data_IF_386293183762
#
_entry.id   IF_386293183762
#
_cell.length_a   1.000
_cell.length_b   1.000
_cell.length_c   1.000
_cell.angle_alpha   90.00
_cell.angle_beta   90.00
_cell.angle_gamma   90.00
#
_symmetry.space_group_name_H-M   'P 1'
#
loop_
_entity.id
_entity.type
_entity.pdbx_description
1 polymer ?
#
# COMPACT_ATOMS: atom_id res chain seq x y z
N UNK A 1 -17.22 20.60 -4.69
CA UNK A 1 -17.48 20.24 -3.50
C UNK A 1 -17.87 19.36 -3.08
N UNK A 2 -18.96 18.11 -3.74
CA UNK A 2 -19.54 17.27 -2.97
C UNK A 2 -18.58 16.15 -3.30
N UNK A 3 -17.83 15.88 -4.85
CA UNK A 3 -16.72 14.68 -4.48
C UNK A 3 -16.07 14.44 -3.33
N UNK A 4 -15.38 15.47 -3.25
CA UNK A 4 -14.05 15.49 -1.89
C UNK A 4 -14.59 15.34 -0.33
N UNK A 5 -16.17 15.83 -0.16
CA UNK A 5 -16.52 15.59 1.54
C UNK A 5 -17.02 13.47 0.70
N UNK A 6 -17.44 13.34 -0.17
CA UNK A 6 -17.56 11.46 -0.63
C UNK A 6 -16.32 10.50 -0.10
N UNK A 7 -15.47 10.68 -0.53
CA UNK A 7 -13.86 10.42 -0.02
C UNK A 7 -13.35 10.59 0.92
N UNK A 8 -13.43 11.78 1.46
CA UNK A 8 -13.00 11.53 3.19
C UNK A 8 -13.89 11.10 3.83
N UNK A 9 -15.23 10.28 4.03
CA UNK A 9 -16.10 9.70 4.11
C UNK A 9 -15.49 7.64 4.32
N UNK A 10 -15.26 7.85 2.88
CA UNK A 10 -14.70 6.51 2.93
C UNK A 10 -13.27 6.52 2.94
N UNK A 11 -12.39 7.19 3.08
CA UNK A 11 -10.84 7.18 3.87
C UNK A 11 -11.15 7.23 5.56
N UNK A 12 -11.62 7.90 6.02
CA UNK A 12 -12.29 7.78 7.23
C UNK A 12 -12.85 6.60 8.01
N UNK A 13 -13.97 5.77 6.98
CA UNK A 13 -14.62 4.82 7.19
C UNK A 13 -13.80 3.66 7.19
N UNK A 14 -12.51 3.41 6.81
CA UNK A 14 -10.87 2.63 6.13
C UNK A 14 -10.83 2.73 7.30
N UNK A 15 -10.23 3.66 7.85
CA UNK A 15 -8.86 4.15 8.98
C UNK A 15 -9.77 4.08 9.97
N UNK A 16 -11.12 4.17 10.74
CA UNK A 16 -12.11 3.66 11.59
C UNK A 16 -11.72 2.70 12.15
N UNK A 17 -11.94 1.66 11.11
CA UNK A 17 -11.75 -0.26 11.41
C UNK A 17 -10.80 0.00 11.96
N UNK A 18 -9.66 0.27 12.02
CA UNK A 18 -8.01 0.32 12.25
C UNK A 18 -8.13 0.51 13.80
N UNK A 19 -9.40 1.24 14.24
CA UNK A 19 -9.14 1.83 15.74
C UNK A 19 -10.47 1.11 16.29
N UNK A 20 -11.78 0.35 15.57
CA UNK A 20 -12.97 -0.23 16.29
C UNK A 20 -12.47 -1.49 16.32
N UNK A 21 -11.48 -2.34 16.77
CA UNK A 21 -11.24 -3.73 17.14
C UNK A 21 -11.17 -3.41 18.96
N UNK A 22 -11.37 -3.80 19.54
CA UNK A 22 -11.58 -3.58 21.01
C UNK A 22 -10.02 -3.75 21.13
N UNK A 23 -9.21 -2.89 21.98
CA UNK A 23 -7.89 -3.05 22.60
C UNK A 23 -8.25 -3.87 23.59
N UNK A 24 -8.25 -4.50 24.21
CA UNK A 24 -7.92 -5.20 25.26
C UNK A 24 -6.68 -5.30 26.13
N UNK A 25 -6.46 -3.93 26.84
CA UNK A 25 -5.55 -3.93 27.51
C UNK A 25 -4.44 -4.38 27.65
N UNK A 26 -3.27 -4.79 27.62
CA UNK A 26 -2.22 -5.03 28.29
C UNK A 26 -1.28 -6.47 28.37
N UNK A 27 -0.93 -6.78 26.95
CA UNK A 27 0.81 -7.27 27.57
C UNK A 27 1.47 -6.40 26.87
N UNK A 28 2.45 -5.63 27.45
CA UNK A 28 3.49 -4.46 27.26
C UNK A 28 3.98 -5.19 25.87
N UNK A 29 4.23 -4.55 24.71
CA UNK A 29 4.65 -4.36 23.92
C UNK A 29 6.18 -3.70 23.95
N UNK A 30 6.90 -4.24 24.51
CA UNK A 30 8.79 -3.55 24.54
C UNK A 30 8.45 -2.66 23.15
N UNK A 31 7.83 -1.09 23.29
CA UNK A 31 8.30 -0.36 21.88
C UNK A 31 9.96 -0.75 22.00
N UNK A 32 9.74 -1.40 20.51
CA UNK A 32 10.76 -1.51 20.35
C UNK A 32 11.44 -0.01 19.77
N UNK A 33 12.42 0.38 20.43
CA UNK A 33 13.21 1.84 20.44
C UNK A 33 13.36 2.18 19.19
N UNK A 34 13.21 3.86 18.82
CA UNK A 34 13.30 4.32 17.49
C UNK A 34 14.37 3.65 16.75
N UNK A 35 14.23 3.10 15.52
CA UNK A 35 14.88 2.70 14.45
C UNK A 35 15.95 4.10 14.19
N UNK A 36 16.86 4.66 15.28
CA UNK A 36 17.30 5.57 14.43
C UNK A 36 18.37 5.00 13.58
N UNK A 37 17.58 5.87 12.40
CA UNK A 37 18.48 5.31 11.16
C UNK A 37 18.36 6.07 9.97
N UNK A 38 17.07 5.91 9.90
CA UNK A 38 15.80 6.66 8.38
C UNK A 38 15.03 7.75 8.39
N UNK A 39 15.30 8.17 9.47
CA UNK A 39 13.94 9.18 9.73
C UNK A 39 14.06 10.34 9.20
N UNK A 40 15.71 10.95 9.00
CA UNK A 40 16.07 11.73 7.96
C UNK A 40 15.75 11.94 6.94
N UNK A 41 16.44 10.76 6.20
CA UNK A 41 16.13 10.49 4.26
C UNK A 41 14.92 9.91 4.71
N UNK A 42 13.73 9.43 4.91
CA UNK A 42 12.53 9.11 4.58
C UNK A 42 11.38 10.67 4.56
N UNK A 43 12.17 11.35 5.82
CA UNK A 43 11.31 12.42 5.78
C UNK A 43 11.77 13.75 4.54
N UNK A 44 12.86 13.89 4.46
CA UNK A 44 13.56 14.14 2.97
C UNK A 44 13.01 13.80 1.76
N UNK A 45 12.72 12.67 1.71
CA UNK A 45 12.26 11.96 0.38
C UNK A 45 10.46 12.08 0.26
N UNK A 46 10.04 12.23 1.05
CA UNK A 46 8.33 12.67 1.07
C UNK A 46 8.87 14.36 0.67
N UNK A 47 9.22 14.90 1.22
CA UNK A 47 9.71 16.78 0.97
C UNK A 47 9.60 17.09 -0.45
N UNK A 48 10.98 16.05 -1.12
CA UNK A 48 11.57 16.21 -1.92
C UNK A 48 9.92 15.82 -3.33
N UNK A 49 9.73 14.37 -2.94
CA UNK A 49 8.84 14.06 -4.10
C UNK A 49 7.42 14.14 -4.04
N UNK A 50 6.85 14.76 -2.76
CA UNK A 50 5.33 15.20 -2.10
C UNK A 50 5.05 16.57 -2.24
N UNK A 51 5.65 17.10 -2.75
CA UNK A 51 4.84 18.61 -2.46
C UNK A 51 3.21 18.96 -2.11
N UNK A 52 2.74 17.87 -1.85
CA UNK A 52 1.53 18.45 -1.81
C UNK A 52 1.49 17.81 -0.06
N UNK A 53 2.21 17.49 0.35
CA UNK A 53 2.78 16.76 1.76
C UNK A 53 3.03 17.43 2.48
N UNK A 54 2.57 18.99 2.64
CA UNK A 54 3.49 19.94 3.48
C UNK A 54 3.64 19.56 4.84
N UNK A 55 3.22 18.66 5.85
CA UNK A 55 3.02 18.43 6.92
C UNK A 55 4.45 17.58 7.36
N UNK A 56 5.25 17.97 8.09
CA UNK A 56 6.18 17.55 8.80
C UNK A 56 6.57 16.49 9.50
N UNK A 57 5.14 16.39 9.95
CA UNK A 57 5.47 15.07 10.78
C UNK A 57 3.67 14.37 10.38
N UNK A 58 4.17 13.75 9.08
CA UNK A 58 3.25 13.07 8.05
C UNK A 58 3.60 11.65 8.83
N UNK A 59 2.39 10.93 8.55
CA UNK A 59 2.18 9.53 8.90
C UNK A 59 3.03 8.31 7.58
N UNK A 60 3.08 8.87 6.79
CA UNK A 60 3.56 7.95 5.60
C UNK A 60 5.36 7.34 6.02
N UNK A 61 5.85 6.43 5.48
CA UNK A 61 6.88 5.43 5.59
C UNK A 61 7.21 5.16 4.43
N UNK A 62 8.10 4.81 3.58
CA UNK A 62 8.27 4.56 2.24
C UNK A 62 9.31 3.05 2.72
N UNK A 63 8.81 1.79 2.15
CA UNK A 63 9.53 0.86 1.94
C UNK A 63 9.76 0.44 0.90
N UNK A 64 11.01 -0.42 0.44
CA UNK A 64 11.25 -1.06 -0.57
C UNK A 64 10.84 -2.42 -0.59
N UNK A 65 10.77 -2.76 -1.69
CA UNK A 65 9.77 -4.01 -2.44
C UNK A 65 10.67 -5.32 -1.00
N UNK A 66 11.85 -5.51 -1.03
CA UNK A 66 12.53 -6.65 -0.01
C UNK A 66 11.92 -6.05 1.56
N UNK A 67 11.90 -4.94 1.84
CA UNK A 67 11.21 -4.44 3.29
C UNK A 67 9.56 -4.59 3.43
N UNK A 68 8.78 -4.85 2.13
CA UNK A 68 7.61 -4.89 1.91
C UNK A 68 7.33 -6.79 1.99
N UNK A 69 8.04 -7.15 1.04
CA UNK A 69 8.09 -8.71 1.27
C UNK A 69 7.97 -8.86 2.75
N UNK A 70 9.64 -8.60 2.99
CA UNK A 70 9.97 -9.18 4.90
C UNK A 70 8.39 -8.62 5.85
N UNK A 71 8.30 -7.70 5.60
CA UNK A 71 6.89 -6.88 6.45
C UNK A 71 5.73 -7.91 6.36
N UNK A 72 5.41 -8.12 5.05
CA UNK A 72 4.23 -9.31 4.91
C UNK A 72 4.84 -10.92 5.41
N UNK A 73 5.68 -11.35 4.93
CA UNK A 73 5.94 -12.25 5.24
C UNK A 73 6.43 -12.52 6.95
N UNK A 74 6.89 -11.47 7.44
CA UNK A 74 6.93 -11.60 9.06
C UNK A 74 5.79 -10.82 10.02
N UNK A 75 4.89 -10.56 9.05
CA UNK A 75 3.80 -10.16 9.65
C UNK A 75 3.22 -10.53 11.49
N UNK A 76 2.57 -10.27 12.24
CA UNK A 76 2.26 -11.20 13.10
C UNK A 76 1.01 -11.41 13.03
N UNK A 77 0.04 -12.39 13.37
CA UNK A 77 -1.15 -12.77 12.90
C UNK A 77 -1.80 -12.23 13.95
N UNK A 78 -1.99 -11.64 15.07
CA UNK A 78 -2.92 -11.38 15.82
C UNK A 78 -4.18 -10.53 15.47
N UNK A 79 -5.59 -10.90 15.71
CA UNK A 79 -5.97 -10.22 15.33
C UNK A 79 -6.36 -8.61 15.10
N UNK A 80 -5.22 -8.14 16.09
CA UNK A 80 -5.08 -6.61 16.48
C UNK A 80 -3.92 -5.93 15.79
N UNK A 81 -3.36 -7.13 15.01
CA UNK A 81 -1.42 -6.84 14.34
C UNK A 81 -1.89 -6.52 13.11
N UNK A 82 -2.73 -5.16 12.78
CA UNK A 82 -2.70 -4.41 11.80
C UNK A 82 -2.00 -3.29 10.62
N UNK A 83 -1.46 -3.41 9.82
CA UNK A 83 -0.67 -2.41 8.95
C UNK A 83 -1.88 -1.71 7.86
N UNK A 84 -1.85 -0.43 7.73
CA UNK A 84 -2.16 0.16 6.69
C UNK A 84 -0.92 0.52 5.37
N UNK A 85 -1.50 0.17 4.31
CA UNK A 85 -0.39 0.32 3.35
C UNK A 85 -0.79 0.64 2.31
N UNK A 86 -0.45 1.66 1.37
CA UNK A 86 -0.75 2.66 0.26
C UNK A 86 0.16 2.20 -0.81
N UNK A 87 0.08 1.24 -1.81
CA UNK A 87 0.78 1.05 -3.26
C UNK A 87 0.18 2.49 -3.63
N UNK A 88 1.68 3.37 -4.01
CA UNK A 88 1.17 4.50 -4.76
C UNK A 88 2.55 4.97 -5.02
N UNK A 89 2.93 5.72 -6.39
CA UNK A 89 4.32 5.98 -6.29
C UNK A 89 4.05 7.77 -6.35
N UNK A 90 5.27 8.18 -6.10
CA UNK A 90 5.38 9.75 -6.45
C UNK A 90 5.18 10.66 -7.86
N UNK A 91 5.55 9.72 -8.71
CA UNK A 91 5.61 10.01 -10.21
C UNK A 91 3.42 9.60 -10.74
N UNK A 92 3.09 9.13 -9.83
CA UNK A 92 1.34 9.05 -9.98
C UNK A 92 0.84 10.31 -9.37
N UNK A 93 0.14 11.09 -10.70
CA UNK A 93 -0.69 12.48 -10.18
C UNK A 93 -2.06 11.84 -9.01
N UNK A 94 -2.53 11.23 -9.18
CA UNK A 94 -3.56 10.42 -8.39
C UNK A 94 -3.02 10.33 -6.75
N UNK A 95 -1.66 10.01 -7.05
CA UNK A 95 -1.01 9.69 -5.67
C UNK A 95 -0.85 11.33 -5.18
N UNK A 96 -0.07 12.13 -5.71
CA UNK A 96 -0.06 13.20 -5.36
C UNK A 96 -1.14 13.93 -4.99
N UNK A 97 -1.82 13.65 -5.34
CA UNK A 97 -3.48 14.58 -4.76
C UNK A 97 -3.91 13.88 -3.56
N UNK A 98 -4.09 12.45 -3.80
CA UNK A 98 -4.38 11.82 -2.42
C UNK A 98 -3.78 11.55 -1.26
N UNK A 99 -2.03 12.00 -0.79
CA UNK A 99 -1.22 11.82 -0.32
C UNK A 99 -1.70 13.23 1.00
N UNK A 100 -1.77 14.27 0.86
CA UNK A 100 -2.13 15.20 1.90
C UNK A 100 -3.45 15.18 2.50
N UNK A 101 -4.61 14.32 1.97
CA UNK A 101 -5.77 14.04 2.60
C UNK A 101 -6.01 12.62 3.33
N UNK A 102 -5.24 11.83 2.78
CA UNK A 102 -5.05 10.38 3.56
C UNK A 102 -3.78 10.63 4.93
N UNK A 103 -2.85 11.60 4.96
CA UNK A 103 -2.39 12.37 5.82
C UNK A 103 -3.15 12.48 7.19
N UNK A 104 -3.93 13.44 6.79
CA UNK A 104 -5.38 14.26 7.55
C UNK A 104 -6.09 13.36 8.26
N UNK A 105 -6.63 12.50 7.38
CA UNK A 105 -7.79 11.14 7.87
C UNK A 105 -7.09 10.40 9.01
N UNK A 106 -5.94 9.68 8.38
CA UNK A 106 -5.00 8.81 9.13
C UNK A 106 -4.56 9.59 10.37
N UNK A 107 -4.07 11.33 11.03
CA UNK A 107 -3.72 11.38 12.07
C UNK A 107 -5.34 11.65 12.59
N UNK A 108 -6.49 12.19 12.32
CA UNK A 108 -7.84 12.19 12.54
C UNK A 108 -8.33 10.71 13.92
N UNK A 109 -7.78 9.85 13.17
CA UNK A 109 -7.90 8.93 13.78
C UNK A 109 -7.01 7.86 14.41
N UNK A 110 -5.89 8.33 14.42
CA UNK A 110 -4.48 7.95 15.38
C UNK A 110 -4.25 7.14 15.08
N UNK A 111 -3.72 7.01 13.16
CA UNK A 111 -2.86 6.26 12.54
C UNK A 111 -1.87 6.49 12.78
N UNK A 112 -0.63 6.25 13.25
CA UNK A 112 0.58 6.66 13.69
C UNK A 112 1.54 6.48 12.43
N UNK A 113 1.33 5.23 11.61
CA UNK A 113 2.05 4.69 10.66
C UNK A 113 1.47 4.54 9.37
N UNK A 114 1.67 4.93 7.90
CA UNK A 114 1.09 3.96 6.61
C UNK A 114 2.15 3.92 6.32
N UNK A 115 2.67 2.45 5.84
CA UNK A 115 3.60 2.18 4.97
C UNK A 115 3.20 2.53 3.15
N UNK A 116 4.19 2.98 2.39
CA UNK A 116 3.94 3.39 0.95
C UNK A 116 4.80 2.32 0.15
N UNK A 117 4.49 2.07 -0.87
CA UNK A 117 5.45 0.97 -1.74
C UNK A 117 4.98 1.28 -3.09
N UNK A 118 5.78 1.76 -4.08
CA UNK A 118 6.01 2.55 -5.17
C UNK A 118 6.34 1.16 -5.96
N UNK A 119 5.51 0.73 -6.52
CA UNK A 119 6.34 -0.37 -8.01
C UNK A 119 7.31 0.05 -9.14
N UNK A 120 7.75 1.26 -9.04
CA UNK A 120 8.89 1.83 -9.77
C UNK A 120 9.37 1.69 -8.74
N UNK A 121 10.38 -0.06 -8.99
CA UNK A 121 11.67 0.05 -7.81
C UNK A 121 12.78 0.92 -7.78
N UNK A 122 13.22 1.81 -8.77
CA UNK A 122 14.55 2.40 -8.84
C UNK A 122 13.95 3.77 -8.72
N UNK A 123 12.58 4.16 -8.64
CA UNK A 123 12.41 5.31 -8.04
C UNK A 123 11.61 6.46 -9.16
N UNK A 124 11.40 7.39 -9.01
CA UNK A 124 9.79 7.74 -10.15
C UNK A 124 10.72 8.16 -11.25
N UNK A 125 11.89 8.33 -11.42
CA UNK A 125 12.24 8.77 -12.32
C UNK A 125 13.27 7.99 -13.57
N UNK A 126 13.37 6.52 -13.08
CA UNK A 126 13.76 5.38 -13.75
C UNK A 126 12.45 4.29 -14.32
N UNK A 127 11.95 4.21 -15.47
CA UNK A 127 10.47 3.28 -16.04
C UNK A 127 10.98 1.42 -15.35
N UNK A 128 11.39 1.41 -14.24
CA UNK A 128 11.68 0.09 -13.73
C UNK A 128 10.58 -0.21 -13.08
N UNK A 129 9.29 -0.40 -13.59
CA UNK A 129 8.15 -0.77 -12.83
C UNK A 129 7.56 -2.17 -13.11
N UNK A 130 7.40 -3.01 -12.08
CA UNK A 130 7.16 -4.30 -11.93
C UNK A 130 5.26 -4.80 -12.08
N UNK A 131 4.69 -3.34 -12.30
CA UNK A 131 3.23 -3.72 -12.34
C UNK A 131 3.25 -3.63 -14.12
N UNK A 132 4.15 -3.33 -14.73
CA UNK A 132 4.47 -3.50 -16.07
C UNK A 132 4.77 -5.04 -16.50
N UNK A 133 4.78 -5.52 -17.72
CA UNK A 133 5.45 -6.72 -18.18
C UNK A 133 6.82 -6.52 -19.32
N UNK A 134 6.27 -5.09 -19.99
CA UNK A 134 7.49 -4.26 -21.02
C UNK A 134 8.70 -3.69 -20.46
N UNK A 135 8.96 -3.75 -19.07
CA UNK A 135 9.98 -2.74 -18.64
C UNK A 135 11.48 -2.63 -19.42
N UNK A 136 11.97 -1.39 -19.90
CA UNK A 136 13.19 -1.46 -20.76
C UNK A 136 14.60 -2.51 -19.82
N UNK A 137 14.02 -2.52 -18.59
CA UNK A 137 15.03 -3.41 -18.00
C UNK A 137 14.65 -4.85 -17.87
N UNK A 138 13.65 -5.78 -18.43
CA UNK A 138 13.14 -6.83 -18.15
C UNK A 138 11.57 -7.17 -17.80
N UNK A 139 11.42 -8.53 -18.06
CA UNK A 139 9.99 -8.68 -17.57
C UNK A 139 10.12 -8.82 -15.98
N UNK A 140 9.53 -8.60 -14.88
CA UNK A 140 9.41 -8.41 -13.44
C UNK A 140 8.00 -9.19 -12.94
N UNK A 141 6.96 -9.40 -13.92
CA UNK A 141 5.58 -9.86 -13.59
C UNK A 141 5.71 -11.02 -12.31
N UNK A 142 7.01 -11.63 -12.48
CA UNK A 142 7.07 -13.07 -11.19
C UNK A 142 6.76 -12.15 -10.12
N UNK A 143 7.73 -11.10 -9.94
CA UNK A 143 7.61 -10.21 -8.35
C UNK A 143 6.08 -9.65 -8.20
N UNK A 144 5.71 -8.89 -9.01
CA UNK A 144 4.47 -8.43 -9.13
C UNK A 144 3.35 -9.53 -8.35
N UNK A 145 3.54 -10.58 -8.94
CA UNK A 145 2.55 -12.06 -8.83
C UNK A 145 2.82 -12.52 -7.46
N UNK A 146 4.48 -12.52 -7.02
CA UNK A 146 4.70 -12.71 -5.87
C UNK A 146 4.19 -12.21 -4.54
N UNK A 147 4.07 -10.92 -4.96
CA UNK A 147 3.54 -10.15 -3.77
C UNK A 147 1.94 -10.20 -3.52
N UNK A 148 1.14 -10.62 -4.79
CA UNK A 148 -0.28 -10.93 -4.73
C UNK A 148 -1.17 -11.91 -4.07
N UNK A 149 0.10 -12.64 -4.60
CA UNK A 149 -0.28 -14.36 -4.53
C UNK A 149 0.32 -15.03 -3.51
N UNK A 150 0.94 -14.84 -2.71
CA UNK A 150 1.88 -15.48 -1.63
C UNK A 150 1.09 -14.34 -0.56
N UNK A 151 0.80 -13.36 -0.50
CA UNK A 151 1.10 -12.41 0.85
C UNK A 151 -0.40 -11.48 0.71
N UNK A 152 -1.07 -10.84 -0.46
CA UNK A 152 -2.23 -10.24 -0.25
C UNK A 152 -3.22 -11.75 -1.42
N UNK A 153 -3.72 -12.47 -1.00
CA UNK A 153 -4.22 -13.83 -1.39
C UNK A 153 -5.71 -13.39 -2.35
N UNK A 154 -6.70 -12.14 -1.24
CA UNK A 154 -7.79 -11.69 -2.16
C UNK A 154 -7.69 -10.68 -2.44
N UNK A 155 -6.26 -10.16 -2.92
CA UNK A 155 -6.49 -8.40 -3.67
C UNK A 155 -6.64 -8.48 -4.93
N UNK A 156 -7.08 -9.35 -5.71
CA UNK A 156 -8.21 -9.44 -6.96
C UNK A 156 -9.67 -9.32 -6.30
N UNK A 157 -10.10 -9.42 -5.35
CA UNK A 157 -11.24 -8.90 -4.89
C UNK A 157 -11.49 -7.55 -4.68
N UNK A 158 -10.90 -7.08 -4.02
CA UNK A 158 -10.14 -5.51 -4.06
C UNK A 158 -9.80 -4.62 -5.35
N UNK A 159 -9.49 -4.88 -6.32
CA UNK A 159 -8.86 -4.34 -6.94
C UNK A 159 -9.80 -4.75 -8.55
N UNK A 160 -9.93 -3.61 -9.46
CA UNK A 160 -10.91 -3.68 -10.19
C UNK A 160 -9.95 -4.12 -11.67
N UNK A 161 -9.22 -4.08 -11.40
CA UNK A 161 -7.77 -5.03 -12.89
C UNK A 161 -8.63 -4.28 -13.80
N UNK A 162 -8.20 -2.78 -14.13
CA UNK A 162 -8.97 -1.98 -14.97
C UNK A 162 -7.74 -2.25 -16.06
N UNK A 163 -6.29 -2.20 -15.76
CA UNK A 163 -5.42 -2.24 -16.49
C UNK A 163 -5.16 -3.90 -16.79
N UNK A 164 -5.91 -5.08 -16.31
CA UNK A 164 -5.65 -6.05 -17.10
C UNK A 164 -4.85 -6.76 -15.75
N UNK A 165 -4.27 -8.05 -15.83
CA UNK A 165 -3.99 -8.97 -15.05
C UNK A 165 -2.05 -9.40 -15.51
N UNK A 166 -1.31 -9.85 -14.44
CA UNK A 166 -0.25 -10.35 -14.40
C UNK A 166 -0.47 -11.73 -14.18
N UNK A 167 0.03 -13.04 -15.20
CA UNK A 167 0.03 -13.80 -14.42
C UNK A 167 1.34 -14.76 -14.62
N UNK A 168 1.46 -15.51 -13.43
CA UNK A 168 2.83 -16.18 -13.59
C UNK A 168 2.80 -17.65 -13.21
N UNK A 169 3.37 -18.88 -13.97
CA UNK A 169 3.49 -19.91 -13.66
C UNK A 169 4.16 -20.46 -13.00
N UNK A 170 4.26 -21.14 -11.67
CA UNK A 170 5.00 -22.04 -10.95
C UNK A 170 4.72 -23.13 -11.10
N UNK A 171 4.58 -23.97 -11.79
CA UNK A 171 4.37 -25.59 -12.47
C UNK A 171 5.52 -25.91 -13.60
N UNK A 172 4.72 -26.40 -14.31
CA UNK A 172 5.65 -26.96 -15.53
C UNK A 172 4.88 -26.79 -16.71
N UNK A 173 5.15 -27.10 -17.75
CA UNK A 173 4.85 -27.29 -19.41
C UNK A 173 3.37 -28.38 -19.06
N UNK A 174 3.69 -29.58 -18.22
CA UNK A 174 2.78 -30.64 -18.39
C UNK A 174 1.79 -30.78 -17.49
N UNK A 175 2.41 -29.66 -15.98
CA UNK A 175 1.48 -29.41 -15.06
C UNK A 175 1.26 -27.71 -14.68
N UNK A 176 0.64 -27.17 -14.85
CA UNK A 176 0.99 -25.70 -14.92
C UNK A 176 0.03 -25.47 -14.06
N UNK A 177 0.69 -24.11 -12.92
CA UNK A 177 0.34 -23.38 -11.25
C UNK A 177 0.38 -22.11 -11.81
N UNK A 178 -0.68 -22.15 -12.65
CA UNK A 178 -0.50 -20.68 -13.05
C UNK A 178 -1.35 -19.55 -11.62
N UNK A 179 -0.79 -18.38 -11.18
CA UNK A 179 -1.02 -17.37 -10.37
C UNK A 179 -1.33 -16.25 -11.24
N UNK A 180 -2.59 -15.67 -10.43
CA UNK A 180 -3.00 -14.59 -11.49
C UNK A 180 -3.23 -13.10 -10.44
N UNK A 181 -2.47 -12.38 -10.87
CA UNK A 181 -3.28 -10.83 -9.78
C UNK A 181 -3.24 -9.71 -10.59
N UNK A 182 -4.54 -9.38 -10.34
CA UNK A 182 -4.70 -8.03 -10.93
C UNK A 182 -3.94 -6.69 -10.76
N UNK A 183 -3.76 -6.14 -12.06
CA UNK A 183 -3.15 -4.93 -11.95
C UNK A 183 -3.52 -3.70 -11.31
N UNK A 184 -2.66 -2.88 -10.37
CA UNK A 184 -3.07 -1.58 -9.61
C UNK A 184 -2.43 -0.98 -10.10
N UNK A 185 -3.12 0.03 -10.99
CA UNK A 185 -2.72 1.33 -11.57
C UNK A 185 -3.06 2.76 -10.57
N UNK A 186 -3.86 2.62 -10.01
CA UNK A 186 -4.50 3.63 -9.04
C UNK A 186 -3.78 3.45 -7.71
N UNK A 187 -3.66 4.57 -6.85
CA UNK A 187 -3.09 4.69 -5.54
C UNK A 187 -4.25 3.46 -5.17
N UNK A 188 -3.73 2.59 -4.17
CA UNK A 188 -4.27 1.59 -3.50
C UNK A 188 -3.98 1.69 -1.96
N UNK A 189 -4.81 2.25 -1.68
CA UNK A 189 -4.55 2.03 0.08
C UNK A 189 -5.47 1.20 0.43
N UNK A 190 -5.31 -0.17 1.31
CA UNK A 190 -5.54 -0.79 2.29
C UNK A 190 -4.91 -1.32 3.68
N UNK A 191 -6.08 -2.02 4.20
CA UNK A 191 -5.43 -2.85 5.88
C UNK A 191 -5.41 -4.07 5.65
N UNK A 192 -4.26 -4.33 6.22
CA UNK A 192 -3.69 -5.29 6.22
C UNK A 192 -3.44 -6.38 7.25
N UNK A 193 -4.26 -8.04 7.81
CA UNK A 193 -3.83 -8.24 8.91
C UNK A 193 -3.99 -9.90 8.52
N UNK A 194 -2.25 -10.55 8.69
CA UNK A 194 -1.73 -11.54 8.15
C UNK A 194 -2.78 -12.62 8.84
N UNK A 195 -3.58 -12.64 10.51
CA UNK A 195 -4.11 -13.53 11.00
C UNK A 195 -5.16 -13.68 10.07
N UNK A 196 -5.87 -12.89 9.27
CA UNK A 196 -6.83 -13.23 8.02
C UNK A 196 -6.33 -14.24 7.31
N UNK A 197 -6.10 -15.56 7.29
CA UNK A 197 -5.39 -16.11 6.70
C UNK A 197 -5.47 -15.80 5.24
N UNK A 198 -6.92 -16.05 4.80
CA UNK A 198 -7.36 -16.28 3.35
C UNK A 198 -8.19 -15.01 2.63
N UNK A 199 -7.94 -14.26 3.52
CA UNK A 199 -9.03 -12.91 3.21
C UNK A 199 -7.76 -11.41 4.10
N UNK A 200 -6.10 -11.62 3.86
CA UNK A 200 -5.71 -10.61 4.67
C UNK A 200 -5.84 -9.11 4.64
N UNK A 201 -6.01 -8.89 3.49
CA UNK A 201 -6.69 -7.49 3.11
C UNK A 201 -8.39 -7.17 3.79
N UNK A 202 -8.14 -6.54 4.69
CA UNK A 202 -9.67 -6.49 5.41
C UNK A 202 -10.55 -4.91 4.62
N UNK A 203 -10.09 -4.63 4.20
CA UNK A 203 -10.74 -3.18 4.17
C UNK A 203 -9.84 -2.77 2.65
N UNK A 204 -10.65 -2.02 1.72
CA UNK A 204 -9.51 -1.86 0.90
C UNK A 204 -9.95 -0.30 0.40
N UNK A 205 -9.40 0.66 -0.53
CA UNK A 205 -9.74 2.00 -1.33
C UNK A 205 -8.65 2.00 -2.90
N UNK A 206 -9.52 1.76 -3.82
CA UNK A 206 -8.76 2.04 -4.82
C UNK A 206 -9.09 3.47 -5.72
N UNK A 207 -8.31 3.99 -6.33
CA UNK A 207 -8.42 5.22 -6.78
C UNK A 207 -8.63 6.57 -5.96
N UNK A 208 -7.99 6.38 -4.89
CA UNK A 208 -7.92 7.30 -3.76
C UNK A 208 -7.88 8.91 -4.53
N UNK A 209 -7.84 9.20 -5.78
CA UNK A 209 -7.82 10.59 -5.79
C UNK A 209 -8.51 10.86 -7.61
N UNK A 210 -9.01 9.63 -8.38
CA UNK A 210 -9.50 9.40 -9.75
C UNK A 210 -10.62 10.17 -9.69
N UNK A 211 -11.15 10.89 -8.78
CA UNK A 211 -12.79 11.94 -8.53
C UNK A 211 -12.29 13.45 -8.44
N UNK A 212 -10.90 14.01 -8.23
CA UNK A 212 -10.36 15.09 -7.93
C UNK A 212 -9.81 15.59 -9.05
N UNK A 213 -10.62 15.33 -10.65
CA UNK A 213 -9.87 16.19 -11.80
C UNK A 213 -10.04 17.62 -11.58
N UNK A 214 -8.61 18.33 -11.19
CA UNK A 214 -8.51 19.55 -11.57
C UNK A 214 -8.74 20.20 -12.73
N UNK A 215 -10.27 20.99 -13.11
CA UNK A 215 -10.35 21.86 -13.23
C UNK A 215 -11.64 22.66 -12.19
#
# INVERSE_FOLDING_TARGET
MKQTAHYRKWIALLLAIVVAVPFLPSSKLLASGPVQGNSTHQLKYFQDRFPALTDPNHVFETVTYYELDYLLRNAPAGANDNYVILFGGSWQAETQAAIPHINEVAKEYGVTSIKTFDTRLAGPDIALDIAKNDTPYGNYTRRYVDLGYRYLKNINDHTAGVLGSHTYNYGTASEPDNQTVNVVDAPFLFIYNKGNADAPIIASLEGVASAGGLE
#
